data_IF_764382434502
#
_entry.id   IF_764382434502
#
_cell.length_a   1.000
_cell.length_b   1.000
_cell.length_c   1.000
_cell.angle_alpha   90.00
_cell.angle_beta   90.00
_cell.angle_gamma   90.00
#
_symmetry.space_group_name_H-M   'P 1'
#
loop_
_entity.id
_entity.type
_entity.pdbx_description
1 polymer ?
#
# COMPACT_ATOMS: atom_id res chain seq x y z
N UNK A 1 19.97 7.56 11.25
CA UNK A 1 21.50 8.29 10.64
C UNK A 1 21.68 7.98 9.15
N UNK A 2 22.10 9.02 8.67
CA UNK A 2 22.20 8.82 7.03
C UNK A 2 23.74 7.89 6.45
N UNK A 3 23.35 6.77 6.45
CA UNK A 3 24.29 6.13 5.88
C UNK A 3 24.30 5.07 4.44
N UNK A 4 24.93 4.48 4.03
CA UNK A 4 24.68 3.56 3.24
C UNK A 4 26.20 2.28 3.40
N UNK A 5 25.39 1.00 2.99
CA UNK A 5 25.37 -0.13 3.17
C UNK A 5 25.55 -0.71 1.66
N UNK A 6 27.01 -1.32 1.68
CA UNK A 6 26.97 -1.54 -0.01
C UNK A 6 27.92 -3.12 0.00
N UNK A 7 27.19 -4.05 -1.55
CA UNK A 7 27.84 -5.40 -1.32
C UNK A 7 28.57 -6.49 -0.48
N UNK A 8 27.81 -6.12 1.04
CA UNK A 8 28.15 -7.03 2.03
C UNK A 8 27.64 -8.76 1.57
N UNK A 9 28.79 -9.07 2.37
CA UNK A 9 28.77 -10.91 1.73
C UNK A 9 27.42 -11.49 2.11
N UNK A 10 26.79 -11.07 3.09
CA UNK A 10 25.78 -11.85 3.81
C UNK A 10 24.33 -10.41 3.67
N UNK A 11 24.44 -10.31 4.96
CA UNK A 11 23.27 -9.14 5.06
C UNK A 11 23.76 -7.65 5.37
N UNK A 12 23.37 -6.61 4.56
CA UNK A 12 23.17 -4.92 4.92
C UNK A 12 23.19 -5.19 6.61
N UNK A 13 22.08 -5.18 6.97
CA UNK A 13 22.00 -4.87 8.24
C UNK A 13 20.98 -6.10 8.65
N UNK A 14 21.97 -7.01 9.70
CA UNK A 14 21.72 -8.07 10.93
C UNK A 14 21.15 -7.59 12.15
N UNK A 15 19.84 -7.68 12.48
CA UNK A 15 20.08 -7.64 13.95
C UNK A 15 19.02 -8.79 14.43
N UNK A 16 19.47 -9.13 15.85
CA UNK A 16 19.25 -10.39 16.60
C UNK A 16 18.71 -10.10 18.34
N UNK A 17 17.64 -10.58 18.25
CA UNK A 17 17.20 -10.25 19.62
C UNK A 17 17.11 -8.47 20.17
N UNK A 18 16.88 -7.88 19.29
CA UNK A 18 16.74 -6.52 19.45
C UNK A 18 15.59 -5.72 19.32
N UNK A 19 15.87 -4.55 19.83
CA UNK A 19 14.68 -3.42 19.19
C UNK A 19 15.10 -2.37 18.31
N UNK A 20 14.39 -1.98 16.62
CA UNK A 20 15.10 -1.79 15.63
C UNK A 20 14.23 -0.34 15.39
N UNK A 21 15.00 0.50 15.21
CA UNK A 21 14.50 1.62 14.33
C UNK A 21 16.05 2.04 13.30
N UNK A 22 15.54 2.03 12.00
CA UNK A 22 16.09 2.27 10.95
C UNK A 22 15.45 3.41 9.93
N UNK A 23 16.36 4.48 10.03
CA UNK A 23 15.84 5.65 9.71
C UNK A 23 16.68 5.81 8.37
N UNK A 24 16.24 6.85 6.98
CA UNK A 24 17.20 6.96 6.01
C UNK A 24 18.84 5.94 5.40
N UNK A 25 18.55 5.12 5.71
CA UNK A 25 19.41 4.07 5.31
C UNK A 25 19.40 3.92 3.77
N UNK A 26 20.50 3.64 3.10
CA UNK A 26 20.48 2.94 1.66
C UNK A 26 21.47 1.71 2.15
N UNK A 27 20.97 0.28 1.11
CA UNK A 27 21.51 -0.37 1.42
C UNK A 27 21.12 -1.05 -0.14
N UNK A 28 22.79 -1.97 -0.72
CA UNK A 28 22.47 -2.44 -1.78
C UNK A 28 23.67 -3.58 -2.18
N UNK A 29 23.47 -4.36 -2.98
CA UNK A 29 24.33 -5.56 -3.15
C UNK A 29 24.38 -6.44 -2.56
N UNK A 30 23.57 -6.61 -1.65
CA UNK A 30 23.97 -7.44 -0.18
C UNK A 30 23.56 -8.86 -1.10
N UNK A 31 24.91 -9.91 -0.30
CA UNK A 31 24.31 -12.01 -0.76
C UNK A 31 23.15 -11.92 -0.31
N UNK A 32 22.87 -11.81 0.75
CA UNK A 32 21.39 -11.90 1.62
C UNK A 32 20.16 -10.55 1.65
N UNK A 33 19.66 -11.03 2.32
CA UNK A 33 18.56 -9.56 2.68
C UNK A 33 19.49 -8.15 2.69
N UNK A 34 18.70 -6.70 2.88
CA UNK A 34 19.19 -5.83 2.86
C UNK A 34 19.20 -5.82 4.26
N UNK A 35 17.76 -6.03 4.65
CA UNK A 35 17.55 -5.86 6.49
C UNK A 35 17.40 -7.69 6.93
N UNK A 36 18.19 -8.10 7.83
CA UNK A 36 17.75 -9.10 8.28
C UNK A 36 17.31 -9.18 9.93
N UNK A 37 15.76 -9.05 9.94
CA UNK A 37 15.54 -8.88 11.26
C UNK A 37 15.42 -10.45 12.13
N UNK A 38 16.10 -11.51 12.81
CA UNK A 38 15.44 -12.25 13.35
C UNK A 38 14.20 -12.30 14.33
N UNK A 39 14.55 -12.19 15.17
CA UNK A 39 13.62 -11.78 16.75
C UNK A 39 14.08 -10.35 17.36
N UNK A 40 13.29 -10.07 17.91
CA UNK A 40 13.03 -8.48 18.89
C UNK A 40 11.24 -8.03 19.49
N UNK A 41 11.53 -6.59 19.64
CA UNK A 41 10.83 -6.35 20.10
C UNK A 41 9.98 -5.91 19.02
N UNK A 42 10.18 -4.70 18.85
CA UNK A 42 9.26 -3.76 17.93
C UNK A 42 10.69 -3.91 16.52
N UNK A 43 10.12 -3.12 15.32
CA UNK A 43 11.06 -2.94 14.17
C UNK A 43 10.23 -1.55 13.57
N UNK A 44 11.21 -0.14 13.55
CA UNK A 44 10.63 0.55 12.52
C UNK A 44 11.67 0.82 11.34
N UNK A 45 10.88 1.00 10.34
CA UNK A 45 11.54 1.46 9.20
C UNK A 45 10.93 2.78 8.48
N UNK A 46 12.30 3.78 8.37
CA UNK A 46 11.61 4.83 7.87
C UNK A 46 12.31 5.01 6.81
N UNK A 47 12.42 5.79 4.98
CA UNK A 47 13.16 7.06 4.33
C UNK A 47 14.05 6.24 4.20
N UNK A 48 14.07 4.91 4.17
CA UNK A 48 15.56 3.79 3.44
C UNK A 48 14.81 3.67 1.82
N UNK A 49 15.91 3.27 1.41
CA UNK A 49 16.22 2.82 -0.13
C UNK A 49 17.05 1.43 -0.17
N UNK A 50 16.47 0.26 -0.13
CA UNK A 50 16.99 -0.60 -0.26
C UNK A 50 16.57 -1.83 -1.61
N UNK A 51 18.08 -1.89 -2.17
CA UNK A 51 18.22 -1.89 -3.79
C UNK A 51 19.09 -3.34 -4.19
N UNK A 52 19.07 -3.91 -5.25
CA UNK A 52 19.45 -5.07 -5.59
C UNK A 52 20.22 -5.95 -4.87
N UNK A 53 19.32 -6.38 -3.67
CA UNK A 53 19.98 -7.41 -2.73
C UNK A 53 19.07 -8.63 -2.40
N UNK A 54 19.63 -9.97 -2.42
CA UNK A 54 18.83 -10.80 -2.43
C UNK A 54 17.43 -11.14 -1.89
N UNK A 55 17.43 -9.68 -1.05
CA UNK A 55 15.99 -9.97 -0.32
C UNK A 55 15.58 -8.82 0.38
N UNK A 56 14.57 -7.94 0.09
CA UNK A 56 14.63 -6.05 0.43
C UNK A 56 14.72 -6.63 2.23
N UNK A 57 13.33 -6.31 2.78
CA UNK A 57 13.63 -6.66 4.72
C UNK A 57 12.63 -7.67 4.76
N UNK A 58 13.49 -8.12 6.18
CA UNK A 58 12.36 -9.48 6.40
C UNK A 58 12.86 -9.87 7.74
N UNK A 59 11.82 -10.27 8.55
CA UNK A 59 11.72 -10.63 9.78
C UNK A 59 11.27 -11.95 9.72
N UNK A 60 12.31 -12.95 9.81
CA UNK A 60 12.20 -14.35 9.66
C UNK A 60 11.79 -15.44 10.80
N UNK A 61 11.92 -14.45 12.30
CA UNK A 61 11.27 -15.21 13.26
C UNK A 61 10.29 -14.35 13.23
N UNK A 62 10.04 -13.73 14.65
CA UNK A 62 9.54 -13.15 14.96
C UNK A 62 8.99 -11.88 16.07
N UNK A 63 8.79 -10.71 15.55
CA UNK A 63 8.36 -9.06 15.97
C UNK A 63 7.39 -9.56 17.43
N UNK A 64 8.05 -9.24 18.88
CA UNK A 64 7.07 -9.54 19.83
C UNK A 64 6.11 -8.08 20.32
N UNK A 65 6.24 -7.42 19.46
CA UNK A 65 5.66 -5.77 19.68
C UNK A 65 5.25 -5.57 17.84
N UNK A 66 4.88 -4.24 17.89
CA UNK A 66 4.57 -3.65 16.63
C UNK A 66 5.43 -3.53 15.61
N UNK A 67 4.81 -3.48 14.46
CA UNK A 67 5.85 -3.02 13.25
C UNK A 67 5.34 -1.80 12.26
N UNK A 68 6.03 -1.13 12.18
CA UNK A 68 5.99 -0.16 11.19
C UNK A 68 6.83 0.62 9.36
N UNK A 69 6.39 0.06 9.00
CA UNK A 69 7.18 0.62 7.73
C UNK A 69 6.75 1.26 7.15
N UNK A 70 7.20 2.82 6.73
CA UNK A 70 6.73 3.75 6.05
C UNK A 70 7.68 4.17 5.15
N UNK A 71 7.00 4.79 3.94
CA UNK A 71 8.22 5.78 3.34
C UNK A 71 9.40 4.85 2.86
N UNK A 72 9.40 4.08 2.67
CA UNK A 72 10.78 3.21 1.86
C UNK A 72 10.73 3.22 0.32
N UNK A 73 11.74 3.09 -0.44
CA UNK A 73 11.83 2.58 -1.26
C UNK A 73 12.82 1.45 -1.66
N UNK A 74 11.73 0.12 -1.56
CA UNK A 74 12.28 -1.23 -1.40
C UNK A 74 12.09 -1.89 -3.24
N UNK A 75 13.51 -1.80 -4.06
CA UNK A 75 13.24 -2.25 -5.35
C UNK A 75 14.22 -3.60 -6.02
N UNK A 76 13.89 -4.03 -7.27
CA UNK A 76 15.23 -4.42 -7.47
C UNK A 76 15.68 -6.06 -6.67
N UNK A 77 15.13 -6.52 -5.86
CA UNK A 77 15.35 -7.19 -5.21
C UNK A 77 15.21 -8.67 -5.62
N UNK A 78 15.73 -9.75 -5.09
CA UNK A 78 15.20 -11.14 -5.06
C UNK A 78 14.55 -11.66 -4.65
N UNK A 79 14.18 -11.50 -3.45
CA UNK A 79 13.38 -12.79 -2.29
C UNK A 79 12.37 -10.89 -2.44
N UNK A 80 11.37 -11.65 -0.85
CA UNK A 80 10.76 -10.56 -0.85
C UNK A 80 10.96 -9.15 -1.15
N UNK A 81 9.88 -8.23 -1.15
CA UNK A 81 10.01 -6.73 -0.88
C UNK A 81 10.52 -6.24 0.59
N UNK A 82 9.20 -6.98 1.11
CA UNK A 82 8.77 -6.18 2.72
C UNK A 82 8.19 -7.70 3.71
N UNK A 83 8.83 -8.76 4.34
CA UNK A 83 8.08 -9.41 4.96
C UNK A 83 8.44 -9.39 6.65
N UNK A 84 7.31 -9.54 6.86
CA UNK A 84 6.85 -8.65 8.51
C UNK A 84 6.50 -10.51 9.14
N UNK A 85 6.54 -10.85 9.75
CA UNK A 85 6.21 -11.93 10.72
C UNK A 85 5.88 -11.36 12.59
N UNK A 86 5.34 -11.21 12.58
CA UNK A 86 4.26 -11.04 14.28
C UNK A 86 4.34 -11.96 15.12
N UNK A 87 4.23 -11.92 16.56
CA UNK A 87 3.00 -12.64 17.26
C UNK A 87 1.84 -12.10 17.92
N UNK A 88 0.76 -13.17 18.18
CA UNK A 88 -0.66 -13.08 18.25
C UNK A 88 -0.57 -11.58 18.62
N UNK A 89 -1.81 -10.86 18.30
CA UNK A 89 -2.63 -9.76 19.27
C UNK A 89 -1.86 -8.43 18.67
N UNK A 90 -0.53 -8.56 17.54
CA UNK A 90 0.09 -7.32 17.29
C UNK A 90 -0.11 -6.71 16.08
N UNK A 91 0.39 -5.54 16.42
CA UNK A 91 -0.14 -4.68 14.96
C UNK A 91 0.78 -4.22 13.55
N UNK A 92 1.07 -4.23 12.62
CA UNK A 92 1.41 -4.32 11.16
C UNK A 92 1.00 -2.28 10.70
N UNK A 93 2.33 -1.99 10.52
CA UNK A 93 1.56 -0.69 9.59
C UNK A 93 2.58 -0.52 8.83
N UNK A 94 2.14 -0.40 7.27
CA UNK A 94 2.79 -0.62 6.03
C UNK A 94 2.56 0.59 4.94
N UNK A 95 3.11 1.62 4.92
CA UNK A 95 2.27 2.85 4.53
C UNK A 95 3.28 3.84 3.55
N UNK A 96 2.82 4.16 2.41
CA UNK A 96 3.61 5.12 1.59
C UNK A 96 5.25 4.53 1.12
N UNK A 97 4.75 2.81 0.82
CA UNK A 97 6.15 2.57 0.52
C UNK A 97 6.10 2.36 -0.86
N UNK A 98 7.01 2.47 -1.46
CA UNK A 98 7.28 1.87 -2.97
C UNK A 98 8.01 0.54 -2.97
N UNK A 99 7.51 -0.43 -3.17
CA UNK A 99 8.01 -1.96 -3.33
C UNK A 99 7.50 -1.88 -5.16
N UNK A 100 9.05 -2.22 -5.74
CA UNK A 100 9.15 -2.52 -7.47
C UNK A 100 10.02 -3.44 -7.96
N UNK A 101 9.78 -4.41 -8.65
CA UNK A 101 10.14 -5.29 -9.04
C UNK A 101 11.06 -6.37 -7.98
N UNK A 102 10.59 -6.89 -7.17
CA UNK A 102 11.11 -7.55 -6.35
C UNK A 102 10.51 -9.15 -6.19
N UNK A 103 11.44 -9.55 -7.36
CA UNK A 103 10.72 -10.72 -8.74
C UNK A 103 11.38 -12.30 -8.67
N UNK A 104 12.11 -12.60 -7.50
CA UNK A 104 12.32 -13.89 -7.27
C UNK A 104 11.40 -15.01 -7.41
N UNK A 105 11.43 -15.94 -7.64
CA UNK A 105 10.19 -17.30 -7.08
C UNK A 105 9.68 -17.26 -5.74
N UNK A 106 8.26 -16.95 -6.02
CA UNK A 106 7.83 -16.69 -4.46
C UNK A 106 7.37 -15.55 -3.76
N UNK A 107 8.16 -14.86 -4.65
CA UNK A 107 8.83 -13.20 -3.33
C UNK A 107 7.32 -12.67 -3.78
N UNK A 108 6.94 -12.08 -2.55
CA UNK A 108 5.81 -11.26 -2.53
C UNK A 108 6.07 -9.65 -2.20
N UNK A 109 5.39 -8.80 -2.67
CA UNK A 109 5.94 -7.41 -2.69
C UNK A 109 5.85 -7.20 -0.87
N UNK A 110 4.62 -7.52 -0.75
CA UNK A 110 4.48 -7.24 0.78
C UNK A 110 3.68 -8.01 1.36
N UNK A 111 4.40 -8.88 2.69
CA UNK A 111 3.95 -10.38 3.20
C UNK A 111 4.24 -9.76 4.53
N UNK A 112 2.32 -9.96 5.26
CA UNK A 112 2.48 -9.86 6.52
C UNK A 112 1.99 -10.81 7.14
N UNK A 113 2.78 -12.17 7.80
CA UNK A 113 2.50 -12.97 8.90
C UNK A 113 1.91 -12.45 10.27
N UNK A 114 0.73 -12.37 11.00
CA UNK A 114 0.22 -12.46 12.34
C UNK A 114 -0.03 -14.01 12.56
N UNK A 115 0.59 -14.52 13.97
CA UNK A 115 0.25 -15.59 14.63
C UNK A 115 -0.82 -15.37 15.54
N UNK A 116 -1.78 -16.28 15.23
CA UNK A 116 -2.80 -16.50 16.35
C UNK A 116 -4.38 -15.90 15.64
N UNK A 117 -5.12 -15.50 16.55
CA UNK A 117 -6.25 -15.02 16.00
C UNK A 117 -6.29 -13.39 16.70
N UNK A 118 -5.86 -12.33 16.07
CA UNK A 118 -6.50 -10.85 16.68
C UNK A 118 -4.64 -9.59 16.64
N UNK A 119 -4.64 -9.88 15.38
CA UNK A 119 -3.38 -8.99 15.07
C UNK A 119 -4.08 -7.87 13.79
N UNK A 120 -4.02 -6.56 14.03
CA UNK A 120 -4.68 -5.80 12.83
C UNK A 120 -3.42 -5.08 12.22
N UNK A 121 -3.72 -4.81 10.88
CA UNK A 121 -3.12 -4.52 9.74
C UNK A 121 -3.41 -3.43 9.34
N UNK A 122 -2.32 -2.20 8.69
CA UNK A 122 -2.82 -1.24 8.29
C UNK A 122 -1.92 -0.61 7.46
N UNK A 123 -2.44 -1.23 5.83
CA UNK A 123 -1.86 -1.27 4.72
C UNK A 123 -2.06 -0.23 3.66
N UNK A 124 -1.34 0.94 3.60
CA UNK A 124 -2.00 2.07 3.03
C UNK A 124 -1.14 2.96 2.12
N UNK A 125 -1.82 3.37 0.92
CA UNK A 125 -0.78 3.92 -0.31
C UNK A 125 0.60 3.39 -0.68
N UNK A 126 0.39 2.44 -0.59
CA UNK A 126 1.88 1.80 -1.22
C UNK A 126 1.56 1.37 -2.39
N UNK A 127 2.79 1.79 -3.32
CA UNK A 127 3.07 0.99 -4.52
C UNK A 127 3.68 -0.13 -4.95
N UNK A 128 3.18 -1.18 -4.88
CA UNK A 128 2.89 -2.75 -5.21
C UNK A 128 3.28 -2.83 -6.80
N UNK A 129 4.57 -3.37 -7.07
CA UNK A 129 4.67 -3.79 -8.43
C UNK A 129 5.78 -4.74 -9.06
N UNK A 130 5.34 -5.92 -9.61
CA UNK A 130 6.42 -6.94 -10.26
C UNK A 130 7.09 -7.62 -9.56
N UNK A 131 5.66 -7.94 -8.31
CA UNK A 131 5.91 -9.28 -7.16
C UNK A 131 6.45 -10.66 -8.32
N UNK A 132 7.02 -11.17 -7.36
CA UNK A 132 7.48 -12.68 -8.38
C UNK A 132 5.93 -13.40 -7.82
N UNK A 133 5.36 -13.23 -6.92
CA UNK A 133 4.05 -14.12 -6.62
C UNK A 133 2.94 -13.04 -5.85
N UNK A 134 2.57 -12.87 -4.47
CA UNK A 134 1.88 -11.69 -4.55
C UNK A 134 2.01 -10.26 -4.52
N UNK A 135 1.48 -9.00 -4.65
CA UNK A 135 1.75 -7.97 -4.64
C UNK A 135 1.86 -7.54 -2.98
N UNK A 136 0.50 -7.94 -2.62
CA UNK A 136 0.06 -7.82 -1.01
C UNK A 136 -0.21 -9.16 -1.08
N UNK A 137 0.35 -9.96 0.30
CA UNK A 137 -0.46 -11.13 1.08
C UNK A 137 -0.13 -11.20 2.66
N UNK A 138 -1.81 -11.04 2.98
CA UNK A 138 -1.99 -11.09 4.36
C UNK A 138 -2.64 -12.29 5.29
N UNK A 139 -1.65 -12.79 5.94
CA UNK A 139 -2.26 -13.83 6.80
C UNK A 139 -2.40 -14.27 8.25
N UNK A 140 -3.31 -13.92 9.03
CA UNK A 140 -3.88 -13.65 10.35
C UNK A 140 -4.36 -12.83 10.77
N UNK A 141 -4.42 -11.68 9.62
CA UNK A 141 -4.68 -10.48 9.98
C UNK A 141 -6.56 -10.11 10.47
N UNK A 142 -6.60 -9.57 11.61
CA UNK A 142 -7.83 -9.51 11.87
C UNK A 142 -8.37 -7.99 12.14
N UNK A 143 -9.78 -7.21 11.62
CA UNK A 143 -10.24 -5.94 11.88
C UNK A 143 -9.17 -5.34 11.38
N UNK A 144 -8.47 -5.20 10.24
CA UNK A 144 -7.66 -4.46 9.43
C UNK A 144 -7.90 -3.69 8.34
N UNK A 145 -7.28 -2.94 8.06
CA UNK A 145 -7.63 -2.30 6.75
C UNK A 145 -6.55 -2.09 5.84
N UNK A 146 -6.65 -2.51 4.07
CA UNK A 146 -6.45 -2.18 2.92
C UNK A 146 -6.54 -1.23 2.01
N UNK A 147 -6.42 0.23 2.18
CA UNK A 147 -6.78 1.17 1.90
C UNK A 147 -5.68 1.94 0.63
N UNK A 148 -6.22 2.54 -0.82
CA UNK A 148 -5.16 3.67 -0.99
C UNK A 148 -3.90 3.06 -1.75
N UNK A 149 -3.99 1.75 -1.79
CA UNK A 149 -3.07 1.04 -2.75
C UNK A 149 -2.77 0.42 -4.19
N UNK A 150 -1.51 0.66 -4.92
CA UNK A 150 -1.55 0.47 -6.32
C UNK A 150 -1.06 -0.99 -6.28
N UNK A 151 -2.01 -1.37 -7.07
CA UNK A 151 -1.28 -3.10 -6.59
C UNK A 151 -1.37 -3.69 -8.25
N UNK A 152 -0.22 -3.36 -8.92
CA UNK A 152 0.05 -3.28 -10.51
C UNK A 152 0.95 -5.03 -10.91
N UNK A 153 0.72 -5.69 -11.38
CA UNK A 153 1.55 -6.25 -12.74
C UNK A 153 2.06 -7.23 -11.99
N UNK A 154 2.04 -7.46 -10.99
CA UNK A 154 2.38 -8.94 -9.99
C UNK A 154 1.52 -9.97 -10.53
N UNK A 155 2.25 -11.33 -9.92
CA UNK A 155 1.65 -12.61 -10.55
C UNK A 155 0.39 -12.80 -9.93
N UNK A 156 0.00 -12.46 -8.65
CA UNK A 156 -1.29 -12.30 -8.14
C UNK A 156 -1.38 -10.94 -7.24
N UNK A 157 -2.53 -10.02 -7.64
CA UNK A 157 -2.67 -8.76 -7.31
C UNK A 157 -2.29 -8.63 -5.22
N UNK A 158 -3.67 -9.44 -4.67
CA UNK A 158 -3.96 -9.63 -3.04
C UNK A 158 -4.08 -10.79 -3.18
N UNK A 159 -3.69 -11.03 -1.61
CA UNK A 159 -4.11 -12.68 -0.49
C UNK A 159 -4.67 -12.38 0.70
N UNK A 160 -5.99 -12.59 0.83
CA UNK A 160 -6.08 -12.54 2.28
C UNK A 160 -6.13 -14.29 2.60
N UNK A 161 -5.51 -14.55 3.51
CA UNK A 161 -5.23 -16.06 4.28
C UNK A 161 -5.61 -16.25 5.23
N UNK A 162 -6.91 -16.57 5.89
CA UNK A 162 -7.06 -17.08 7.50
C UNK A 162 -7.30 -15.68 7.82
N UNK A 163 -7.86 -14.84 7.23
CA UNK A 163 -7.82 -13.32 8.05
C UNK A 163 -9.24 -12.97 7.74
N UNK A 164 -9.87 -12.25 8.66
CA UNK A 164 -10.90 -12.07 9.08
C UNK A 164 -11.25 -10.68 9.53
N UNK A 165 -12.57 -9.79 8.84
CA UNK A 165 -13.01 -8.73 9.32
C UNK A 165 -12.29 -7.42 8.64
N UNK A 166 -11.23 -7.68 7.81
CA UNK A 166 -10.65 -7.25 6.52
C UNK A 166 -11.22 -6.09 6.14
N UNK A 167 -11.32 -4.88 5.85
CA UNK A 167 -11.79 -4.19 4.98
C UNK A 167 -10.73 -3.33 4.01
N UNK A 168 -11.26 -3.67 2.71
CA UNK A 168 -10.18 -3.03 1.54
C UNK A 168 -10.75 -2.57 0.63
N UNK A 169 -10.75 -1.29 0.52
CA UNK A 169 -11.26 -0.11 -0.52
C UNK A 169 -10.07 0.67 -0.91
N UNK A 170 -10.38 1.54 -1.75
CA UNK A 170 -9.72 2.69 -1.80
C UNK A 170 -8.34 1.68 -3.15
N UNK A 171 -8.41 0.60 -3.40
CA UNK A 171 -7.26 0.07 -3.71
C UNK A 171 -7.43 -0.07 -5.58
N UNK A 172 -6.19 0.53 -6.67
CA UNK A 172 -6.07 -0.05 -7.20
C UNK A 172 -5.57 -1.61 -8.05
N UNK A 173 -6.12 -2.07 -8.59
CA UNK A 173 -5.48 -3.71 -9.09
C UNK A 173 -5.92 -3.39 -10.56
N UNK A 174 -4.43 -3.30 -11.22
CA UNK A 174 -3.94 -3.34 -12.58
C UNK A 174 -3.24 -4.45 -13.16
N UNK A 175 -3.81 -4.81 -14.24
CA UNK A 175 -3.08 -6.19 -14.97
C UNK A 175 -2.14 -6.87 -14.30
N UNK A 176 -2.49 -7.47 -13.46
CA UNK A 176 -2.28 -8.74 -12.29
C UNK A 176 -2.97 -10.07 -13.16
N UNK A 177 -1.23 -10.85 -13.47
CA UNK A 177 -1.48 -11.85 -14.23
C UNK A 177 -2.24 -12.96 -14.12
N UNK A 178 -2.68 -13.25 -12.81
CA UNK A 178 -3.19 -14.56 -12.43
C UNK A 178 -4.55 -14.02 -12.26
N UNK A 179 -4.87 -13.97 -11.02
CA UNK A 179 -6.12 -13.06 -9.96
C UNK A 179 -5.56 -11.65 -9.70
N UNK A 180 -6.61 -10.35 -9.42
CA UNK A 180 -6.56 -9.17 -8.49
C UNK A 180 -6.56 -9.68 -7.29
N UNK A 181 -7.31 -10.57 -7.12
CA UNK A 181 -7.29 -10.70 -5.54
C UNK A 181 -8.09 -12.10 -5.61
N UNK A 182 -7.23 -12.55 -4.12
CA UNK A 182 -8.35 -13.83 -3.62
C UNK A 182 -8.37 -13.93 -2.11
N UNK A 183 -9.44 -14.42 -1.68
CA UNK A 183 -9.97 -14.03 -0.36
C UNK A 183 -10.65 -15.71 0.24
N UNK A 184 -9.69 -15.99 1.24
CA UNK A 184 -10.11 -17.90 1.80
C UNK A 184 -11.91 -16.94 2.79
N UNK A 185 -11.21 -16.16 3.44
CA UNK A 185 -12.46 -15.69 4.41
C UNK A 185 -13.75 -15.58 3.79
N UNK A 186 -14.33 -15.69 5.48
CA UNK A 186 -16.02 -15.09 4.68
C UNK A 186 -16.68 -14.19 5.59
N UNK A 187 -16.23 -13.46 6.21
CA UNK A 187 -16.24 -11.83 6.54
C UNK A 187 -15.57 -10.72 6.51
N UNK A 188 -14.80 -10.26 5.43
CA UNK A 188 -13.72 -9.22 4.94
C UNK A 188 -14.91 -9.02 3.81
N UNK A 189 -14.83 -7.63 4.09
CA UNK A 189 -15.63 -6.55 3.12
C UNK A 189 -14.39 -5.97 2.13
N UNK A 190 -14.34 -6.36 0.49
CA UNK A 190 -14.03 -5.25 -0.33
C UNK A 190 -14.87 -4.01 -0.82
N UNK A 191 -15.21 -3.55 0.19
CA UNK A 191 -15.53 -2.06 -0.20
C UNK A 191 -15.65 -1.60 1.29
N UNK A 192 -15.82 -0.09 1.07
CA UNK A 192 -15.99 0.54 1.99
C UNK A 192 -17.72 1.13 2.47
N UNK A 193 -18.59 0.83 1.12
CA UNK A 193 -20.16 1.02 1.72
C UNK A 193 -19.75 2.27 0.40
N UNK A 194 -21.35 2.25 0.69
CA UNK A 194 -21.68 3.92 0.02
C UNK A 194 -21.91 4.91 0.97
N UNK A 195 -21.61 6.35 0.33
CA UNK A 195 -21.15 6.64 -0.98
C UNK A 195 -19.67 6.82 -1.39
N UNK A 196 -18.81 5.85 0.30
CA UNK A 196 -17.49 5.76 -0.12
C UNK A 196 -16.84 4.42 -0.90
N UNK A 197 -17.30 3.92 -1.47
CA UNK A 197 -17.43 2.93 -2.67
C UNK A 197 -16.15 1.82 -2.37
N UNK A 198 -15.94 1.34 -3.41
CA UNK A 198 -14.99 0.26 -3.57
C UNK A 198 -13.67 0.21 -4.15
N UNK A 199 -12.83 -0.56 -4.93
CA UNK A 199 -11.83 -0.44 -5.33
C UNK A 199 -12.12 -0.49 -6.61
N UNK A 200 -10.83 -0.08 -7.50
CA UNK A 200 -10.82 0.15 -8.93
C UNK A 200 -9.84 -1.28 -9.25
N UNK A 201 -10.81 -2.03 -10.73
CA UNK A 201 -10.34 -3.33 -11.30
C UNK A 201 -10.54 -2.84 -12.51
N UNK A 202 -8.91 -3.28 -13.28
CA UNK A 202 -8.63 -2.64 -14.53
C UNK A 202 -9.60 -3.78 -15.35
N UNK A 203 -10.11 -4.91 -15.05
CA UNK A 203 -10.39 -6.32 -15.89
C UNK A 203 -12.11 -6.03 -15.45
N UNK A 204 -12.20 -4.88 -14.68
CA UNK A 204 -13.91 -4.93 -14.33
C UNK A 204 -14.24 -3.72 -14.84
N UNK A 205 -15.27 -3.83 -16.61
CA UNK A 205 -15.44 -2.26 -17.26
C UNK A 205 -17.07 -2.64 -16.89
N UNK A 206 -17.92 -1.80 -17.00
CA UNK A 206 -19.18 -1.65 -16.52
C UNK A 206 -19.69 -0.52 -16.75
N UNK A 207 -21.47 -0.24 -16.60
CA UNK A 207 -22.34 0.43 -16.81
C UNK A 207 -22.12 1.81 -15.55
N UNK A 208 -22.18 2.71 -15.69
CA UNK A 208 -22.21 4.11 -14.42
C UNK A 208 -23.67 4.87 -14.67
N UNK A 209 -24.65 4.03 -14.37
CA UNK A 209 -25.98 4.63 -15.34
C UNK A 209 -27.47 4.50 -13.63
N UNK A 210 -26.51 4.08 -12.58
CA UNK A 210 -27.73 3.56 -11.20
C UNK A 210 -26.44 4.60 -10.27
N UNK A 211 -27.48 4.96 -9.04
CA UNK A 211 -26.73 5.68 -8.19
C UNK A 211 -27.11 4.94 -6.45
N UNK A 212 -26.83 5.50 -5.14
CA UNK A 212 -27.17 5.45 -4.28
C UNK A 212 -26.56 3.78 -3.78
N UNK A 213 -27.39 3.75 -2.56
CA UNK A 213 -26.26 2.58 -1.47
C UNK A 213 -27.00 1.26 -1.89
N UNK A 214 -28.34 1.18 -2.40
CA UNK A 214 -29.00 0.00 -3.76
C UNK A 214 -28.54 -0.12 -5.26
N UNK A 215 -27.79 1.10 -5.88
CA UNK A 215 -27.56 1.06 -7.08
C UNK A 215 -28.69 1.21 -8.08
N UNK A 216 -29.89 1.78 -7.65
CA UNK A 216 -31.31 1.25 -8.06
C UNK A 216 -31.95 2.37 -8.65
N UNK A 217 -30.65 3.90 -8.19
CA UNK A 217 -31.65 5.07 -8.51
C UNK A 217 -30.68 5.54 -9.95
N UNK A 218 -31.56 6.30 -11.05
CA UNK A 218 -30.67 6.63 -12.23
C UNK A 218 -29.87 7.88 -12.13
N UNK A 219 -28.93 7.78 -12.73
CA UNK A 219 -27.46 8.99 -12.42
C UNK A 219 -26.46 8.33 -12.11
N UNK A 220 -25.64 8.95 -13.00
CA UNK A 220 -23.97 8.39 -12.28
C UNK A 220 -23.18 8.97 -10.99
N UNK A 221 -22.49 8.11 -10.84
CA UNK A 221 -21.83 8.72 -9.31
C UNK A 221 -20.46 7.96 -9.04
N UNK A 222 -20.24 7.32 -10.36
CA UNK A 222 -18.83 7.32 -10.25
C UNK A 222 -18.19 5.87 -10.07
N UNK A 223 -19.57 4.97 -9.59
CA UNK A 223 -19.68 3.68 -9.00
C UNK A 223 -20.15 2.51 -10.34
N UNK A 224 -19.27 1.61 -11.12
CA UNK A 224 -20.06 0.65 -11.50
C UNK A 224 -21.07 0.23 -11.34
N UNK A 225 -22.12 0.02 -11.91
CA UNK A 225 -23.28 -0.54 -11.36
C UNK A 225 -23.73 -2.26 -11.32
N UNK A 226 -22.87 -2.77 -11.28
CA UNK A 226 -22.78 -4.37 -11.44
C UNK A 226 -21.39 -4.24 -10.39
N UNK A 227 -21.26 -4.84 -9.22
CA UNK A 227 -20.49 -5.62 -8.58
C UNK A 227 -19.24 -6.83 -9.10
N UNK A 228 -18.23 -6.59 -8.20
CA UNK A 228 -16.78 -7.41 -8.65
C UNK A 228 -16.71 -8.72 -7.41
N UNK A 229 -16.85 -9.59 -8.18
CA UNK A 229 -16.92 -11.03 -7.09
C UNK A 229 -15.10 -11.18 -6.93
N UNK A 230 -14.61 -11.38 -5.84
CA UNK A 230 -13.74 -11.77 -5.08
C UNK A 230 -13.39 -13.15 -5.56
N UNK A 231 -12.06 -13.68 -6.00
CA UNK A 231 -12.01 -15.13 -5.88
C UNK A 231 -11.73 -15.88 -4.76
N UNK A 232 -11.77 -16.79 -4.22
CA UNK A 232 -11.55 -18.14 -3.12
C UNK A 232 -12.65 -18.48 -1.66
N UNK A 233 -13.40 -17.49 -2.39
CA UNK A 233 -14.65 -17.56 -1.07
C UNK A 233 -15.83 -16.57 -1.60
N UNK A 234 -16.17 -15.64 -0.49
CA UNK A 234 -17.73 -14.84 -0.64
C UNK A 234 -16.98 -13.33 -0.68
N UNK A 235 -15.69 -13.07 -1.10
CA UNK A 235 -15.82 -11.51 -0.81
C UNK A 235 -16.67 -10.97 -2.20
N UNK A 236 -16.90 -9.67 -2.15
CA UNK A 236 -17.11 -8.88 -3.27
C UNK A 236 -17.08 -7.59 -3.30
N UNK A 237 -16.79 -6.67 -4.00
CA UNK A 237 -16.93 -5.54 -4.32
C UNK A 237 -17.92 -4.78 -4.53
N UNK A 238 -18.85 -4.43 -3.80
CA UNK A 238 -20.50 -4.12 -4.31
C UNK A 238 -20.40 -2.51 -5.15
N UNK A 239 -19.25 -2.05 -4.93
CA UNK A 239 -19.26 -0.41 -5.46
C UNK A 239 -18.13 -0.32 -6.42
N UNK A 240 -17.72 -1.17 -7.03
CA UNK A 240 -16.11 -1.13 -8.14
C UNK A 240 -15.99 0.12 -8.45
N UNK A 241 -15.23 1.09 -8.57
CA UNK A 241 -14.73 2.26 -8.76
C UNK A 241 -14.69 2.52 -10.56
N UNK A 242 -15.63 3.36 -11.47
CA UNK A 242 -14.91 3.71 -12.59
C UNK A 242 -13.96 4.06 -12.98
N UNK A 243 -13.33 4.83 -12.71
CA UNK A 243 -11.95 5.15 -12.29
C UNK A 243 -10.80 4.84 -11.39
N UNK A 244 -8.98 4.77 -11.66
CA UNK A 244 -8.36 4.86 -10.87
C UNK A 244 -8.63 5.79 -9.40
N UNK A 245 -8.54 4.72 -8.26
CA UNK A 245 -8.41 5.67 -7.41
C UNK A 245 -6.88 6.85 -7.12
N UNK A 246 -7.18 7.92 -7.48
CA UNK A 246 -6.26 9.03 -7.28
C UNK A 246 -5.58 9.16 -5.72
N UNK A 247 -4.53 8.90 -5.87
CA UNK A 247 -3.65 9.45 -4.21
C UNK A 247 -4.31 10.69 -4.06
N UNK A 248 -4.40 10.98 -2.77
CA UNK A 248 -4.81 12.69 -2.21
C UNK A 248 -3.63 13.24 -2.15
N UNK A 249 -3.28 14.25 -2.91
CA UNK A 249 -2.27 14.73 -2.88
C UNK A 249 -1.17 14.85 -3.94
N UNK A 250 -1.59 13.83 -4.50
CA UNK A 250 -0.46 13.17 -6.16
C UNK A 250 -1.04 14.22 -7.13
N UNK A 251 -0.44 15.32 -7.60
CA UNK A 251 -0.76 15.98 -8.24
C UNK A 251 0.36 15.45 -10.02
N UNK A 252 1.20 14.88 -9.75
CA UNK A 252 2.12 14.87 -11.14
C UNK A 252 1.58 13.48 -11.58
N UNK A 253 0.58 12.62 -10.89
CA UNK A 253 0.29 11.21 -11.17
C UNK A 253 1.77 10.31 -11.29
N UNK A 254 2.49 10.37 -10.13
CA UNK A 254 3.98 9.19 -9.86
C UNK A 254 3.75 8.68 -9.45
N UNK A 255 2.16 8.78 -8.53
CA UNK A 255 1.56 8.05 -7.02
C UNK A 255 3.23 8.02 -5.89
N UNK A 256 3.89 9.16 -5.92
CA UNK A 256 4.72 9.22 -4.69
C UNK A 256 4.09 10.92 -4.43
N UNK A 257 3.85 10.96 -3.12
CA UNK A 257 3.49 12.38 -2.47
C UNK A 257 4.89 12.85 -2.31
N UNK A 258 5.37 13.63 -2.74
CA UNK A 258 7.11 14.30 -3.22
C UNK A 258 6.77 15.77 -2.67
N UNK A 259 7.62 16.84 -2.85
CA UNK A 259 7.80 18.25 -2.67
C UNK A 259 7.33 18.97 -4.16
N UNK A 260 7.32 17.81 -5.55
CA UNK A 260 6.95 18.40 -6.61
C UNK A 260 5.59 18.16 -6.43
N UNK A 261 4.42 17.37 -5.86
CA UNK A 261 3.20 17.59 -5.46
C UNK A 261 3.06 18.97 -4.81
N UNK A 262 3.29 19.35 -4.02
CA UNK A 262 3.27 20.14 -3.34
C UNK A 262 3.39 21.53 -3.67
N UNK A 263 4.51 21.91 -5.26
CA UNK A 263 5.01 22.91 -6.21
C UNK A 263 3.43 22.74 -7.03
N UNK A 264 3.20 21.94 -7.40
CA UNK A 264 2.28 21.50 -8.29
C UNK A 264 0.91 22.22 -7.28
N UNK A 265 0.73 21.99 -6.38
CA UNK A 265 -0.71 22.54 -5.75
C UNK A 265 -0.41 23.90 -5.36
N UNK A 266 0.93 24.24 -5.24
CA UNK A 266 1.52 25.88 -4.97
C UNK A 266 1.46 26.84 -6.15
N UNK A 267 2.09 25.98 -7.50
CA UNK A 267 1.09 26.78 -9.06
C UNK A 267 -0.25 26.96 -8.94
N UNK A 268 -1.14 25.97 -8.40
CA UNK A 268 -2.25 25.89 -8.98
C UNK A 268 -3.38 27.03 -7.77
N UNK A 269 -2.52 27.22 -6.48
CA UNK A 269 -2.86 28.25 -5.87
C UNK A 269 -2.36 29.98 -5.90
N UNK A 270 -1.18 29.30 -6.90
CA UNK A 270 -1.03 30.96 -7.62
C UNK A 270 -1.41 31.34 -8.75
N UNK A 271 -2.21 30.35 -9.25
CA UNK A 271 -3.30 30.43 -10.54
C UNK A 271 -2.08 30.49 -12.18
N UNK A 272 -1.10 29.79 -11.48
CA UNK A 272 -0.52 30.02 -12.44
C UNK A 272 -0.36 28.61 -13.22
N UNK A 273 -1.44 27.47 -13.13
CA UNK A 273 -1.86 26.24 -13.28
C UNK A 273 -3.26 25.78 -13.41
N UNK A 274 -3.33 25.35 -14.87
CA UNK A 274 -5.08 25.38 -15.00
C UNK A 274 -5.30 23.88 -14.70
N UNK A 275 -6.37 23.23 -13.89
CA UNK A 275 -6.43 21.99 -13.69
C UNK A 275 -8.46 21.57 -13.81
N UNK A 276 -8.36 20.44 -13.66
CA UNK A 276 -9.85 19.67 -13.91
C UNK A 276 -10.25 19.43 -12.52
N UNK A 277 -11.43 19.10 -12.41
CA UNK A 277 -11.93 18.72 -11.41
C UNK A 277 -11.56 17.58 -10.24
N UNK A 278 -11.02 16.24 -11.21
CA UNK A 278 -10.37 15.21 -10.32
C UNK A 278 -8.94 15.84 -9.75
N UNK A 279 -8.13 16.72 -10.37
CA UNK A 279 -7.13 17.56 -9.69
C UNK A 279 -7.74 18.62 -8.76
N UNK A 280 -8.42 19.18 -8.68
CA UNK A 280 -9.22 19.74 -7.80
C UNK A 280 -9.42 18.82 -6.24
N UNK A 281 -9.75 17.80 -6.59
CA UNK A 281 -10.55 16.67 -5.72
C UNK A 281 -8.78 15.97 -4.79
N UNK A 282 -7.70 16.13 -5.90
CA UNK A 282 -6.40 15.51 -5.40
C UNK A 282 -5.70 16.53 -4.67
N UNK A 283 -6.24 18.03 -5.02
CA UNK A 283 -5.35 18.80 -4.36
C UNK A 283 -5.31 19.88 -3.61
N UNK A 284 -7.10 19.76 -3.56
CA UNK A 284 -7.49 20.06 -1.63
C UNK A 284 -7.59 19.14 -1.11
N UNK A 285 -5.92 18.79 -0.57
CA UNK A 285 -6.15 18.58 0.99
C UNK A 285 -6.97 18.56 2.33
N UNK A 286 -6.68 19.67 2.75
CA UNK A 286 -7.82 20.30 3.29
C UNK A 286 -9.31 20.13 3.32
N UNK A 287 -9.97 19.87 2.12
CA UNK A 287 -11.17 19.59 1.88
C UNK A 287 -12.04 20.89 1.80
N UNK A 288 -11.37 22.10 2.09
CA UNK A 288 -12.04 23.22 1.92
C UNK A 288 -12.68 24.19 0.14
N UNK A 289 -12.90 23.30 -0.30
CA UNK A 289 -13.21 23.30 -1.88
C UNK A 289 -12.19 23.94 -2.61
N UNK A 290 -10.89 24.69 -2.21
CA UNK A 290 -10.00 25.62 -2.67
C UNK A 290 -8.55 25.29 -2.36
N UNK A 291 -8.03 25.49 -3.73
CA UNK A 291 -6.53 24.79 -3.54
C UNK A 291 -5.20 26.38 -3.21
N UNK A 292 -4.80 26.15 -1.87
CA UNK A 292 -4.60 27.26 -1.37
C UNK A 292 -3.06 26.81 -1.03
N UNK A 293 -2.21 28.09 -0.55
CA UNK A 293 -0.50 27.21 0.03
C UNK A 293 -0.85 26.40 0.90
N UNK A 294 -2.25 26.42 1.73
CA UNK A 294 -2.05 25.74 3.09
C UNK A 294 -2.31 23.77 2.52
N UNK A 295 -2.77 23.77 0.90
CA UNK A 295 -2.87 22.84 0.75
C UNK A 295 -1.20 22.07 0.20
N UNK A 296 -0.63 23.13 -0.56
CA UNK A 296 0.43 22.86 -0.43
C UNK A 296 1.75 22.54 0.72
N UNK A 297 1.51 22.91 1.77
CA UNK A 297 2.20 22.88 3.01
C UNK A 297 1.64 21.52 3.50
N UNK A 298 0.44 20.88 3.60
CA UNK A 298 -0.07 19.83 3.76
C UNK A 298 0.33 18.43 3.04
N UNK A 299 0.39 18.75 1.77
CA UNK A 299 1.07 17.96 0.49
C UNK A 299 2.70 17.83 0.78
N UNK A 300 3.38 18.92 1.23
CA UNK A 300 4.53 19.17 1.45
C UNK A 300 5.47 17.92 3.12
N UNK A 301 4.11 18.28 3.89
CA UNK A 301 4.43 17.49 5.24
C UNK A 301 3.79 15.81 5.15
N UNK A 302 2.92 15.53 4.28
CA UNK A 302 2.60 14.33 3.93
C UNK A 302 3.80 13.69 3.18
N UNK A 303 4.57 14.05 2.54
CA UNK A 303 5.63 13.70 1.88
C UNK A 303 6.60 13.60 2.62
N UNK A 304 6.83 14.39 4.03
CA UNK A 304 7.87 14.00 4.64
C UNK A 304 7.60 13.10 5.65
N UNK A 305 6.45 12.92 5.93
CA UNK A 305 5.83 11.50 6.41
C UNK A 305 5.34 12.22 7.65
N UNK A 306 5.38 13.63 8.17
CA UNK A 306 4.34 14.29 9.14
C UNK A 306 3.18 14.71 9.56
N UNK A 307 2.05 14.38 8.54
CA UNK A 307 0.84 14.12 8.44
C UNK A 307 0.28 13.25 7.51
N UNK A 308 -0.71 12.94 7.73
CA UNK A 308 -2.21 11.67 6.97
C UNK A 308 -2.38 12.84 6.20
N UNK A 309 -3.23 12.75 4.86
CA UNK A 309 -3.58 14.01 4.18
C UNK A 309 -4.99 13.20 3.85
#
# INVERSE_FOLDING_TARGET
>A
ANFTVRDSGTHGLRAESSDVNIENVTITGSGGYGIYFYYGKSFTLRGCTITGNRGGMTCEGYAMGDAFVGDNTITNNVGHGLAISLVEGRSATVRNNKIDNNAGASSDGIYVYIQGTGGLSTIENNWVTKSGRYGIYLTGATNSTVSGNNILKNSYGMCLYSSLNVTVFHNNFIENVNYNANDDGKSNSWDGGYPSAGNYWSDHVGADNLRGPGQNQSGSDGIIDTPYPVQGGSGVDRYPLVNQCSLKGDLNNDHILTPVDAAIALEIAAGSRVYDADTLVAADVSGDGSVTSLDALMILHAAAGGVTI
#
